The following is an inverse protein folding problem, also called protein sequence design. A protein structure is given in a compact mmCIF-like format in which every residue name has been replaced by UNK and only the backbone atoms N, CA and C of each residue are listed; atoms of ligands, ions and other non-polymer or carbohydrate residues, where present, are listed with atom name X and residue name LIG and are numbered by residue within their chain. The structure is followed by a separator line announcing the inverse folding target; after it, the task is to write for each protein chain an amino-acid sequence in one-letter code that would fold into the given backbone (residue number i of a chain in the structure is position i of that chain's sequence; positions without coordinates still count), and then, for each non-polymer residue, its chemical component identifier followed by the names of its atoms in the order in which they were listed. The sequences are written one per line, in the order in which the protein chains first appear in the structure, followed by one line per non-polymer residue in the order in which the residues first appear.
data_IF_272210660716
#
_entry.id   IF_272210660716
#
_cell.length_a   1.000
_cell.length_b   1.000
_cell.length_c   1.000
_cell.angle_alpha   90.00
_cell.angle_beta   90.00
_cell.angle_gamma   90.00
#
_symmetry.space_group_name_H-M   'P 1'
#
loop_
_entity.id
_entity.type
_entity.pdbx_description
1 polymer ?
#
# COMPACT_ATOMS: atom_id res chain seq x y z
N UNK A 1 -6.01 17.49 -4.18
CA UNK A 1 -4.86 17.51 -5.94
C UNK A 1 -3.68 17.22 -5.29
N UNK A 2 -3.57 16.12 -6.38
CA UNK A 2 -2.12 15.20 -5.64
C UNK A 2 -1.05 16.18 -6.61
N UNK A 3 0.23 15.76 -5.85
CA UNK A 3 1.42 16.69 -6.22
C UNK A 3 2.32 15.76 -6.76
N UNK A 4 3.30 16.28 -7.79
CA UNK A 4 4.41 15.14 -7.89
C UNK A 4 5.35 15.73 -7.08
N UNK A 5 6.38 14.70 -7.04
CA UNK A 5 7.19 14.53 -6.13
C UNK A 5 8.31 15.87 -6.66
N UNK A 6 8.37 16.38 -7.84
CA UNK A 6 9.52 16.93 -8.61
C UNK A 6 8.72 18.53 -8.30
N UNK A 7 7.20 18.64 -7.82
CA UNK A 7 6.54 19.85 -7.61
C UNK A 7 6.68 20.04 -5.88
N UNK A 8 6.69 18.73 -5.50
CA UNK A 8 6.73 19.01 -3.95
C UNK A 8 8.41 19.96 -3.56
N UNK A 9 9.27 18.74 -4.16
CA UNK A 9 10.83 19.47 -4.53
C UNK A 9 10.91 20.98 -4.73
N UNK A 10 10.52 21.68 -5.77
CA UNK A 10 10.46 23.15 -6.17
C UNK A 10 9.64 23.78 -5.18
N UNK A 11 9.00 23.60 -4.67
CA UNK A 11 7.63 24.38 -4.09
C UNK A 11 9.05 24.02 -2.36
N UNK A 12 9.40 22.99 -2.02
CA UNK A 12 10.21 23.05 -0.51
C UNK A 12 11.23 23.92 -0.97
N UNK A 13 12.35 23.84 -2.07
CA UNK A 13 13.12 24.55 -2.70
C UNK A 13 12.62 25.96 -2.58
N UNK A 14 11.97 26.71 -3.26
CA UNK A 14 11.19 27.99 -2.49
C UNK A 14 11.01 28.51 -1.61
N UNK A 15 10.92 27.95 -0.57
CA UNK A 15 10.04 28.39 0.40
C UNK A 15 11.42 28.32 1.13
N UNK A 16 12.23 26.99 0.98
CA UNK A 16 13.32 27.35 2.16
C UNK A 16 14.72 29.03 1.33
N UNK A 17 14.79 28.93 0.03
CA UNK A 17 15.51 30.59 -0.88
C UNK A 17 16.47 29.45 -1.11
N UNK A 18 16.30 28.16 -1.02
CA UNK A 18 18.18 27.04 -1.97
C UNK A 18 17.68 27.15 -3.26
N UNK A 19 18.83 27.44 -4.08
CA UNK A 19 19.14 27.22 -5.25
C UNK A 19 19.79 25.76 -5.70
N UNK A 20 19.31 25.20 -6.71
CA UNK A 20 20.05 24.12 -7.37
C UNK A 20 21.73 24.01 -7.14
N UNK A 21 22.16 25.16 -6.96
CA UNK A 21 23.70 24.93 -6.73
C UNK A 21 23.89 24.64 -4.41
N UNK A 22 22.56 25.40 -4.20
CA UNK A 22 22.62 25.37 -2.64
C UNK A 22 22.50 23.62 -2.33
N UNK A 23 21.90 22.84 -2.97
CA UNK A 23 21.45 21.78 -2.95
C UNK A 23 22.17 21.12 -2.87
N UNK A 24 23.28 21.28 -4.50
CA UNK A 24 24.10 20.01 -4.81
C UNK A 24 25.31 20.21 -3.76
N UNK A 25 25.27 21.22 -2.74
CA UNK A 25 26.98 21.47 -2.14
C UNK A 25 26.01 20.98 -1.03
N UNK A 26 24.72 20.84 -0.48
CA UNK A 26 24.31 19.86 1.19
C UNK A 26 24.01 18.45 0.19
N UNK A 27 23.77 17.87 -0.84
CA UNK A 27 23.48 16.44 -1.26
C UNK A 27 24.83 15.79 -1.46
N UNK A 28 25.57 15.22 -0.36
CA UNK A 28 26.72 14.08 -1.46
C UNK A 28 26.40 13.42 -2.25
N UNK A 29 27.20 12.94 -3.42
CA UNK A 29 27.29 12.52 -4.51
C UNK A 29 26.39 13.22 -5.30
N UNK A 30 25.62 14.26 -5.29
CA UNK A 30 24.82 14.81 -5.80
C UNK A 30 25.38 16.00 -6.87
N UNK A 31 25.72 16.28 -8.36
CA UNK A 31 26.15 17.51 -8.85
C UNK A 31 24.81 18.09 -9.50
N UNK A 32 24.64 19.50 -9.69
CA UNK A 32 24.04 20.65 -10.13
C UNK A 32 22.87 19.93 -10.68
N UNK A 33 23.61 19.12 -11.97
CA UNK A 33 22.37 18.50 -12.94
C UNK A 33 21.70 17.41 -12.73
N UNK A 34 22.38 16.47 -11.75
CA UNK A 34 21.24 15.58 -11.12
C UNK A 34 20.30 16.19 -10.20
N UNK A 35 20.53 17.57 -9.31
CA UNK A 35 19.90 18.03 -8.86
C UNK A 35 18.35 18.97 -9.57
N UNK A 36 18.99 18.86 -10.62
CA UNK A 36 18.02 19.91 -11.69
C UNK A 36 17.04 18.15 -12.60
N UNK A 37 17.89 17.18 -12.62
CA UNK A 37 16.69 16.05 -12.94
C UNK A 37 15.84 16.28 -11.88
N UNK A 38 15.98 15.74 -10.83
CA UNK A 38 15.05 15.95 -9.58
C UNK A 38 13.71 16.49 -9.66
N UNK A 39 14.36 18.20 -9.57
CA UNK A 39 13.50 19.21 -9.56
C UNK A 39 12.74 18.92 -11.17
N UNK A 40 12.63 18.56 -12.34
CA UNK A 40 12.01 18.50 -13.44
C UNK A 40 11.21 16.86 -13.51
N UNK A 41 11.68 16.48 -12.89
CA UNK A 41 11.07 15.06 -12.55
C UNK A 41 11.73 14.22 -13.50
N UNK A 42 12.43 14.19 -14.32
CA UNK A 42 13.00 13.08 -14.96
C UNK A 42 14.09 11.92 -14.47
N UNK A 43 13.95 11.95 -13.10
CA UNK A 43 14.86 11.08 -11.77
C UNK A 43 14.61 11.28 -10.72
N UNK A 44 14.45 9.77 -10.42
CA UNK A 44 14.18 10.26 -8.66
C UNK A 44 15.54 9.94 -7.72
N UNK A 45 15.39 10.39 -6.55
CA UNK A 45 16.43 11.09 -5.80
C UNK A 45 15.98 9.52 -5.28
N UNK A 46 17.74 8.65 -4.53
CA UNK A 46 17.55 7.33 -3.90
C UNK A 46 17.25 8.07 -2.46
N UNK A 47 16.83 6.98 -1.58
CA UNK A 47 16.83 6.71 0.02
C UNK A 47 17.60 7.39 0.48
N UNK A 48 19.46 7.51 0.34
CA UNK A 48 19.69 8.70 0.95
C UNK A 48 20.31 9.79 0.74
N UNK A 49 19.68 10.29 -0.56
CA UNK A 49 19.36 11.67 -1.33
C UNK A 49 18.33 12.49 -0.44
N UNK A 50 17.36 11.50 -0.36
CA UNK A 50 15.61 11.84 -0.23
C UNK A 50 16.66 12.19 1.30
N UNK A 51 17.42 11.53 2.32
CA UNK A 51 17.09 11.85 3.65
C UNK A 51 18.19 13.36 3.51
N UNK A 52 19.23 13.69 2.74
CA UNK A 52 19.83 14.58 2.62
C UNK A 52 18.99 16.01 2.39
N UNK A 53 18.05 15.62 1.12
CA UNK A 53 16.80 16.56 0.44
C UNK A 53 15.95 17.41 1.64
N UNK A 54 15.60 16.40 2.92
CA UNK A 54 14.58 16.61 4.04
C UNK A 54 15.79 17.68 5.06
N UNK A 55 16.81 16.66 5.13
CA UNK A 55 17.85 18.09 6.03
C UNK A 55 17.92 19.40 5.10
N UNK A 56 17.99 19.84 4.48
CA UNK A 56 18.78 20.41 3.50
C UNK A 56 17.31 21.43 3.54
N UNK A 57 16.10 20.77 3.50
CA UNK A 57 14.71 21.48 3.54
C UNK A 57 14.21 21.44 5.02
N UNK A 58 14.41 21.31 5.55
CA UNK A 58 14.22 21.45 7.44
C UNK A 58 12.97 20.31 7.66
N UNK A 59 12.53 19.54 6.56
CA UNK A 59 11.76 18.81 6.90
C UNK A 59 11.94 17.15 7.24
N UNK A 60 10.71 16.72 7.79
CA UNK A 60 10.98 15.01 8.12
C UNK A 60 11.56 13.93 6.97
N UNK A 61 12.35 12.96 6.55
CA UNK A 61 11.95 12.19 5.50
C UNK A 61 11.03 11.36 5.44
N UNK A 62 10.67 11.11 6.57
CA UNK A 62 9.49 10.25 6.01
C UNK A 62 8.15 11.14 5.33
N UNK A 63 7.98 12.44 5.06
CA UNK A 63 7.05 12.86 4.90
C UNK A 63 7.56 13.37 3.13
N UNK A 64 8.85 13.39 2.84
CA UNK A 64 9.09 12.93 1.53
C UNK A 64 8.76 11.88 1.05
N UNK A 65 9.42 10.46 2.03
CA UNK A 65 8.95 8.81 1.29
C UNK A 65 7.45 9.00 1.07
N UNK A 66 7.07 9.63 1.99
CA UNK A 66 4.99 9.58 1.62
C UNK A 66 4.61 10.01 0.64
N UNK A 67 5.76 11.22 0.23
CA UNK A 67 5.11 11.84 -1.10
C UNK A 67 5.49 10.83 -2.59
N UNK A 68 6.90 10.13 -2.05
CA UNK A 68 7.44 9.35 -3.03
C UNK A 68 6.38 8.17 -3.47
N UNK A 69 5.98 7.71 -2.45
CA UNK A 69 5.15 6.43 -2.26
C UNK A 69 3.97 6.82 -2.56
N UNK A 70 3.72 8.02 -2.11
CA UNK A 70 1.68 8.34 -2.89
C UNK A 70 1.84 8.77 -4.20
N UNK A 71 3.49 9.17 -4.98
CA UNK A 71 3.46 9.07 -6.55
C UNK A 71 3.68 8.28 -7.36
N UNK A 72 4.44 6.82 -6.06
CA UNK A 72 4.37 5.08 -6.91
C UNK A 72 3.30 4.68 -7.02
N UNK A 73 2.37 4.86 -5.83
CA UNK A 73 1.35 4.12 -6.34
C UNK A 73 0.06 4.68 -5.89
N UNK A 74 -0.92 4.81 -6.94
CA UNK A 74 -1.53 6.24 -7.34
C UNK A 74 -2.71 5.06 -7.10
N UNK A 75 -2.87 4.08 -6.59
CA UNK A 75 -4.19 3.10 -6.60
C UNK A 75 -4.36 3.56 -5.11
N UNK A 76 -3.12 3.63 -4.09
CA UNK A 76 -3.61 3.67 -2.47
C UNK A 76 -3.66 4.94 -2.69
N UNK A 77 -5.26 5.29 -2.62
CA UNK A 77 -5.84 6.37 -2.52
C UNK A 77 -6.62 6.79 -0.77
N UNK A 78 -6.08 7.92 -0.39
CA UNK A 78 -6.76 8.38 1.30
C UNK A 78 -7.83 7.30 1.46
N UNK A 79 -9.03 7.26 0.71
CA UNK A 79 -10.15 6.25 1.09
C UNK A 79 -9.76 4.91 1.20
N UNK A 80 -8.41 4.58 0.88
CA UNK A 80 -8.03 3.22 1.24
C UNK A 80 -7.32 2.87 2.63
N UNK A 81 -6.72 4.20 2.24
CA UNK A 81 -5.89 4.08 3.98
C UNK A 81 -7.38 4.39 5.23
N UNK A 82 -8.12 5.09 4.77
CA UNK A 82 -9.36 5.14 5.80
C UNK A 82 -10.04 3.88 6.11
N UNK A 83 -10.20 3.20 4.73
CA UNK A 83 -11.07 2.06 4.54
C UNK A 83 -10.13 1.01 5.53
N UNK A 84 -8.87 0.76 5.27
CA UNK A 84 -7.57 -0.22 6.27
C UNK A 84 -7.62 0.04 7.41
N UNK A 85 -7.96 1.80 8.15
CA UNK A 85 -7.83 1.73 9.50
C UNK A 85 -8.79 1.28 10.13
N UNK A 86 -10.28 1.82 9.52
CA UNK A 86 -11.80 1.49 9.90
C UNK A 86 -11.24 0.06 10.19
N UNK A 87 -10.91 -0.97 9.28
CA UNK A 87 -11.60 -2.69 9.16
C UNK A 87 -9.98 -2.97 10.40
N UNK A 88 -9.24 -2.26 10.65
CA UNK A 88 -7.96 -2.51 11.38
C UNK A 88 -8.98 -2.28 13.04
N UNK A 89 -9.76 -1.84 13.66
CA UNK A 89 -10.09 -1.04 14.69
C UNK A 89 -11.60 -2.04 14.69
N UNK A 90 -12.44 -2.95 13.80
CA UNK A 90 -13.89 -3.24 13.48
C UNK A 90 -13.10 -5.28 14.34
N UNK A 91 -14.00 -6.27 15.07
CA UNK A 91 -13.95 -7.40 15.32
C UNK A 91 -14.02 -7.88 13.99
N UNK A 92 -13.68 -9.52 14.35
CA UNK A 92 -13.39 -10.30 13.10
C UNK A 92 -14.97 -10.62 12.44
N UNK A 93 -15.85 -10.38 12.94
CA UNK A 93 -17.39 -10.30 12.46
C UNK A 93 -17.52 -9.33 11.66
N UNK A 94 -17.45 -7.91 12.59
CA UNK A 94 -17.43 -7.07 11.18
C UNK A 94 -16.76 -6.81 10.21
N UNK A 95 -15.49 -7.08 10.12
CA UNK A 95 -14.06 -7.28 9.49
C UNK A 95 -14.83 -8.22 8.20
N UNK A 96 -15.58 -9.23 8.77
CA UNK A 96 -16.31 -10.24 7.60
C UNK A 96 -17.59 -9.61 6.91
N UNK A 97 -18.31 -9.21 7.24
CA UNK A 97 -19.18 -8.41 7.31
C UNK A 97 -18.65 -7.09 5.97
N UNK A 98 -17.93 -6.40 6.28
CA UNK A 98 -17.81 -5.08 5.64
C UNK A 98 -17.25 -6.39 3.80
N UNK A 99 -15.55 -6.94 4.32
CA UNK A 99 -15.61 -7.85 3.24
C UNK A 99 -16.33 -8.09 2.27
N UNK A 100 -17.86 -9.13 2.95
CA UNK A 100 -18.65 -9.62 1.62
C UNK A 100 -19.47 -8.60 1.46
N UNK A 101 -19.67 -7.56 2.13
CA UNK A 101 -20.50 -6.25 1.41
C UNK A 101 -19.33 -5.48 0.09
N UNK A 102 -18.25 -5.68 0.57
CA UNK A 102 -17.47 -4.69 -0.72
C UNK A 102 -17.18 -5.81 -1.30
N UNK A 103 -17.19 -6.69 -1.17
CA UNK A 103 -17.01 -7.98 -3.11
C UNK A 103 -18.48 -8.29 -3.47
N UNK A 104 -19.19 -8.05 -2.64
CA UNK A 104 -20.57 -7.69 -3.89
C UNK A 104 -20.78 -6.67 -4.29
N UNK A 105 -20.33 -5.59 -4.29
CA UNK A 105 -20.27 -4.38 -4.83
C UNK A 105 -19.23 -4.75 -5.72
N UNK A 106 -18.28 -5.35 -5.52
CA UNK A 106 -17.31 -5.11 -6.37
C UNK A 106 -17.33 -6.33 -7.43
N UNK A 107 -18.46 -6.88 -8.05
CA UNK A 107 -19.15 -8.06 -8.55
C UNK A 107 -18.23 -9.26 -8.11
N UNK A 108 -17.31 -9.76 -6.99
CA UNK A 108 -16.56 -10.05 -7.40
C UNK A 108 -17.16 -11.46 -5.87
N UNK A 109 -17.95 -12.15 -6.54
CA UNK A 109 -17.70 -13.49 -6.00
C UNK A 109 -16.59 -14.06 -5.17
N UNK A 110 -16.52 -13.71 -4.01
CA UNK A 110 -15.52 -14.73 -3.04
C UNK A 110 -16.16 -15.69 -2.57
N UNK A 111 -15.29 -16.97 -3.76
CA UNK A 111 -15.65 -18.01 -3.45
C UNK A 111 -14.81 -18.45 -2.25
N UNK A 112 -16.09 -18.93 -1.12
CA UNK A 112 -15.77 -18.96 0.25
C UNK A 112 -14.76 -20.58 0.41
N UNK A 113 -14.14 -20.18 1.02
CA UNK A 113 -12.68 -20.69 1.42
C UNK A 113 -13.88 -22.17 1.78
N UNK A 114 -13.13 -23.61 1.27
CA UNK A 114 -13.70 -24.48 1.81
C UNK A 114 -13.84 -24.66 3.25
N UNK A 115 -15.58 -24.74 3.77
CA UNK A 115 -14.96 -25.05 4.94
C UNK A 115 -14.56 -26.31 5.50
N UNK A 116 -14.06 -26.69 5.59
CA UNK A 116 -13.48 -28.36 6.25
C UNK A 116 -14.70 -29.24 6.17
N UNK A 117 -14.38 -30.18 5.93
CA UNK A 117 -15.44 -31.47 5.59
C UNK A 117 -15.93 -32.11 6.62
N UNK A 118 -17.00 -31.75 7.69
CA UNK A 118 -17.85 -31.57 8.95
C UNK A 118 -18.42 -33.53 8.46
N UNK A 119 -17.12 -33.90 8.71
CA UNK A 119 -17.54 -35.64 9.20
C UNK A 119 -19.26 -35.96 9.00
N UNK A 120 -18.85 -36.84 7.67
CA UNK A 120 -20.22 -37.63 7.83
C UNK A 120 -21.12 -38.92 8.86
N UNK A 121 -21.84 -38.74 9.36
CA UNK A 121 -22.39 -39.85 10.09
C UNK A 121 -21.99 -40.96 9.47
N UNK A 122 -21.67 -42.12 10.32
CA UNK A 122 -21.61 -43.68 9.57
C UNK A 122 -23.01 -44.50 9.63
N UNK A 123 -23.62 -44.61 8.74
CA UNK A 123 -25.36 -45.45 9.27
C UNK A 123 -25.10 -47.03 8.83
N UNK A 124 -24.90 -47.40 9.88
CA UNK A 124 -25.11 -48.63 10.56
C UNK A 124 -26.30 -49.40 10.18
N UNK A 125 -26.10 -50.49 8.61
CA UNK A 125 -27.23 -51.30 8.83
C UNK A 125 -26.68 -52.51 8.17
N UNK A 126 -26.68 -53.15 8.93
CA UNK A 126 -26.21 -54.77 9.04
C UNK A 126 -27.83 -55.23 8.39
N UNK A 127 -27.31 -55.89 7.03
CA UNK A 127 -27.88 -56.69 6.42
C UNK A 127 -27.73 -58.38 6.28
N UNK A 128 -29.03 -58.85 6.69
CA UNK A 128 -28.91 -60.35 6.35
C UNK A 128 -27.68 -61.16 6.01
N UNK A 129 -27.36 -62.37 6.22
CA UNK A 129 -26.45 -63.68 5.80
C UNK A 129 -27.50 -64.77 5.22
N UNK A 130 -27.95 -64.54 4.05
CA UNK A 130 -28.41 -65.81 3.47
C UNK A 130 -28.11 -67.15 4.02
N UNK A 131 -29.76 -67.42 3.54
CA UNK A 131 -30.53 -68.85 3.95
C UNK A 131 -30.47 -69.51 2.53
N UNK A 132 -29.89 -70.77 2.77
CA UNK A 132 -30.39 -72.02 1.88
C UNK A 132 -29.93 -71.89 0.42
N UNK A 133 -28.72 -72.82 0.06
CA UNK A 133 -29.01 -73.64 -1.16
C UNK A 133 -28.98 -75.32 -0.75
N UNK A 134 -30.02 -75.95 -1.74
CA UNK A 134 -30.73 -77.17 -1.71
C UNK A 134 -29.52 -78.00 -1.22
#
# INVERSE_FOLDING_TARGET
MRMSLDTTLRLLAKASGLSVTDLATAIPRAGANTVSAWLRGEKLPGRDQLDALARAFGVPAGALLAELASTLDPARTQGEHDLLAAYRALDTRQQGALLEVAASMAGTRRAAPARSARKAPAKKKASARKKAAP
#
